data_IF_228168436636
#
_entry.id   IF_228168436636
#
_cell.length_a   1.000
_cell.length_b   1.000
_cell.length_c   1.000
_cell.angle_alpha   90.00
_cell.angle_beta   90.00
_cell.angle_gamma   90.00
#
_symmetry.space_group_name_H-M   'P 1'
#
loop_
_entity.id
_entity.type
_entity.pdbx_description
1 polymer ?
#
# COMPACT_ATOMS: atom_id res chain seq x y z
N UNK A 1 33.34 23.80 1.84
CA UNK A 1 33.61 22.77 2.52
C UNK A 1 32.27 22.00 3.15
N UNK A 2 31.46 23.41 4.18
CA UNK A 2 29.46 22.49 4.20
C UNK A 2 28.72 22.46 3.72
N UNK A 3 28.77 23.20 2.43
CA UNK A 3 27.44 22.36 1.44
C UNK A 3 27.45 21.02 0.96
N UNK A 4 28.70 20.26 1.30
CA UNK A 4 28.44 18.97 0.63
C UNK A 4 28.30 17.73 1.92
N UNK A 5 28.62 18.60 2.77
CA UNK A 5 28.47 17.61 4.41
C UNK A 5 26.40 17.59 4.66
N UNK A 6 26.20 18.98 4.23
CA UNK A 6 24.21 18.91 4.39
C UNK A 6 24.22 17.80 3.32
N UNK A 7 24.45 17.94 1.96
CA UNK A 7 23.20 16.87 0.81
C UNK A 7 23.91 15.63 1.31
N UNK A 8 25.30 15.04 2.12
CA UNK A 8 25.26 13.60 2.66
C UNK A 8 24.40 13.74 3.83
N UNK A 9 24.26 14.36 4.55
CA UNK A 9 23.35 14.17 5.92
C UNK A 9 21.85 13.76 5.56
N UNK A 10 21.25 14.82 4.45
CA UNK A 10 19.83 14.28 4.06
C UNK A 10 19.70 13.31 3.57
N UNK A 11 20.78 12.70 2.65
CA UNK A 11 21.11 11.30 1.82
C UNK A 11 20.75 10.31 2.60
N UNK A 12 21.71 10.65 3.89
CA UNK A 12 21.68 9.13 4.72
C UNK A 12 20.40 9.41 5.43
N UNK A 13 19.96 10.32 6.12
CA UNK A 13 17.96 10.53 6.30
C UNK A 13 16.98 10.11 5.95
N UNK A 14 17.33 10.01 4.33
CA UNK A 14 16.16 8.81 2.91
C UNK A 14 16.40 7.98 3.32
N UNK A 15 17.79 7.33 3.48
CA UNK A 15 18.12 6.03 3.42
C UNK A 15 17.49 4.75 5.01
N UNK A 16 17.16 5.58 5.85
CA UNK A 16 15.88 5.01 6.78
C UNK A 16 14.72 5.61 7.49
N UNK A 17 14.00 5.54 6.22
CA UNK A 17 12.82 5.59 6.43
C UNK A 17 11.92 4.89 7.84
N UNK A 18 11.97 5.22 9.05
CA UNK A 18 11.71 4.70 10.23
C UNK A 18 10.95 5.87 10.79
N UNK A 19 9.46 5.54 10.70
CA UNK A 19 8.24 6.44 11.43
C UNK A 19 7.98 5.81 12.91
N UNK A 20 8.30 6.48 13.83
CA UNK A 20 8.09 5.29 15.65
C UNK A 20 8.32 4.24 15.18
N UNK A 21 9.62 3.87 15.00
CA UNK A 21 10.26 2.72 15.13
C UNK A 21 9.87 1.60 14.27
N UNK A 22 8.92 1.75 13.13
CA UNK A 22 8.55 0.79 12.42
C UNK A 22 9.13 1.17 10.78
N UNK A 23 9.68 0.06 10.33
CA UNK A 23 9.99 -0.21 9.01
C UNK A 23 8.46 0.27 8.37
N UNK A 24 8.58 1.17 7.13
CA UNK A 24 7.63 1.45 6.34
C UNK A 24 7.40 0.66 5.20
N UNK A 25 5.98 0.10 4.86
CA UNK A 25 5.83 -0.76 3.99
C UNK A 25 5.88 0.29 2.59
N UNK A 26 6.47 0.41 1.60
CA UNK A 26 6.38 0.82 0.34
C UNK A 26 4.82 0.17 -0.55
N UNK A 27 4.14 0.84 -1.00
CA UNK A 27 2.66 0.22 -1.78
C UNK A 27 3.05 0.63 -2.91
N UNK A 28 2.95 0.13 -4.20
CA UNK A 28 2.98 0.82 -5.54
C UNK A 28 2.06 -0.01 -6.30
N UNK A 29 1.43 0.44 -6.82
CA UNK A 29 0.57 -0.46 -8.12
C UNK A 29 1.03 -0.06 -9.54
N UNK A 30 2.46 0.35 -9.60
CA UNK A 30 3.04 -0.11 -10.43
C UNK A 30 4.38 -1.61 -10.45
N UNK A 31 4.91 -1.81 -11.27
CA UNK A 31 5.39 -3.77 -11.35
C UNK A 31 7.05 -3.61 -10.55
N UNK A 32 6.95 -2.01 -10.10
CA UNK A 32 8.26 -1.44 -9.33
C UNK A 32 8.13 -0.08 -8.40
N UNK A 33 8.94 0.20 -7.74
CA UNK A 33 8.87 1.63 -7.30
C UNK A 33 10.10 2.45 -7.83
N UNK A 34 9.53 3.12 -8.05
CA UNK A 34 10.98 4.30 -8.56
C UNK A 34 11.80 4.76 -7.48
N UNK A 35 12.99 5.12 -7.83
CA UNK A 35 14.21 5.19 -7.18
C UNK A 35 14.67 4.16 -6.24
N UNK A 36 13.88 2.46 -6.59
CA UNK A 36 14.45 1.45 -5.98
C UNK A 36 14.86 0.02 -6.36
N UNK A 37 15.32 -0.32 -6.20
CA UNK A 37 15.69 -1.49 -7.02
C UNK A 37 15.65 -2.42 -6.27
N UNK A 38 14.23 -4.11 -7.09
CA UNK A 38 13.72 -4.83 -6.47
C UNK A 38 15.54 -5.69 -6.38
N UNK A 39 15.69 -6.17 -5.38
CA UNK A 39 16.44 -6.87 -4.61
C UNK A 39 15.95 -8.62 -5.09
N UNK A 40 14.78 -8.54 -4.57
CA UNK A 40 14.61 -10.35 -4.45
C UNK A 40 12.88 -10.14 -4.28
N UNK A 41 12.39 -10.90 -5.38
CA UNK A 41 10.79 -11.36 -5.12
C UNK A 41 10.37 -12.67 -3.87
N UNK A 42 9.51 -12.03 -3.00
CA UNK A 42 9.27 -13.00 -2.19
C UNK A 42 8.04 -13.58 -2.67
N UNK A 43 7.14 -13.15 -2.79
CA UNK A 43 5.65 -14.57 -3.21
C UNK A 43 4.58 -13.29 -3.88
N UNK A 44 3.51 -14.06 -3.92
CA UNK A 44 1.69 -13.05 -3.92
C UNK A 44 1.29 -12.73 -2.51
N UNK A 45 1.35 -11.66 -2.20
CA UNK A 45 0.51 -11.71 -1.17
C UNK A 45 -1.05 -11.09 -1.66
N UNK A 46 -1.87 -11.26 -0.58
CA UNK A 46 -3.33 -10.22 -0.19
C UNK A 46 -3.70 -11.18 0.67
N UNK A 47 -5.02 -10.21 0.59
CA UNK A 47 -6.22 -9.80 1.80
C UNK A 47 -7.70 -9.64 1.44
N UNK A 48 -8.36 -9.98 1.82
CA UNK A 48 -9.89 -9.69 1.41
C UNK A 48 -10.86 -9.64 2.65
N UNK A 49 -11.83 -9.14 2.56
CA UNK A 49 -12.72 -8.44 3.30
C UNK A 49 -14.23 -8.92 2.76
N UNK A 50 -15.15 -9.48 3.56
CA UNK A 50 -16.92 -9.77 2.99
C UNK A 50 -17.30 -8.76 3.56
N UNK A 51 -18.16 -8.22 2.93
CA UNK A 51 -19.23 -6.67 3.76
C UNK A 51 -20.66 -7.56 3.12
N UNK A 52 -21.91 -7.39 3.70
CA UNK A 52 -23.10 -8.17 3.78
C UNK A 52 -24.23 -7.16 3.47
N UNK A 53 -25.13 -7.41 2.57
CA UNK A 53 -25.92 -6.36 2.06
C UNK A 53 -26.91 -5.67 3.14
N UNK A 54 -27.19 -6.67 4.10
CA UNK A 54 -28.03 -6.33 5.34
C UNK A 54 -27.03 -5.08 5.85
N UNK A 55 -25.68 -5.05 6.34
CA UNK A 55 -24.71 -4.14 7.08
C UNK A 55 -25.05 -2.98 5.82
N UNK A 56 -24.82 -3.06 4.64
CA UNK A 56 -24.80 -1.84 3.57
C UNK A 56 -26.55 -0.90 3.45
N UNK A 57 -27.60 -2.34 4.04
CA UNK A 57 -29.00 -1.76 4.42
C UNK A 57 -29.07 -0.75 5.54
N UNK A 58 -28.89 -1.10 6.78
CA UNK A 58 -28.36 -0.04 7.81
C UNK A 58 -28.05 1.00 7.73
N UNK A 59 -26.65 0.76 6.73
CA UNK A 59 -26.37 2.14 6.76
C UNK A 59 -27.04 3.05 5.83
N UNK A 60 -27.72 2.62 5.02
CA UNK A 60 -28.83 3.14 3.71
C UNK A 60 -29.58 3.75 4.37
N UNK A 61 -30.25 3.07 5.61
CA UNK A 61 -31.92 3.49 6.44
C UNK A 61 -31.32 4.58 7.28
N UNK A 62 -30.39 4.91 8.20
CA UNK A 62 -29.26 6.24 7.99
C UNK A 62 -29.12 7.27 7.42
N UNK A 63 -29.18 6.63 6.22
CA UNK A 63 -28.89 7.99 5.40
C UNK A 63 -30.22 8.80 4.48
N UNK A 64 -31.54 8.48 4.96
CA UNK A 64 -32.68 9.24 4.56
C UNK A 64 -32.48 10.42 4.43
N UNK A 65 -31.55 11.45 4.79
CA UNK A 65 -31.66 12.68 4.61
C UNK A 65 -30.79 13.36 3.81
N UNK A 66 -30.08 12.32 2.84
CA UNK A 66 -29.17 12.92 2.06
C UNK A 66 -29.82 13.02 0.57
N UNK A 67 -30.20 14.02 0.45
CA UNK A 67 -30.97 14.88 -1.30
C UNK A 67 -29.85 15.21 -2.12
N UNK A 68 -29.16 13.98 -3.31
CA UNK A 68 -28.76 14.42 -4.34
C UNK A 68 -27.22 14.12 -4.14
N UNK A 69 -26.62 13.96 -3.34
CA UNK A 69 -25.17 13.87 -3.32
C UNK A 69 -24.89 12.56 -3.02
N UNK A 70 -23.23 11.96 -3.02
CA UNK A 70 -22.92 11.16 -2.40
C UNK A 70 -23.32 10.63 -1.26
N UNK A 71 -23.13 9.12 -0.98
CA UNK A 71 -23.62 8.25 -0.12
C UNK A 71 -22.71 7.85 0.75
N UNK A 72 -22.80 9.44 1.24
CA UNK A 72 -21.08 9.18 2.74
C UNK A 72 -21.24 8.16 3.61
N UNK A 73 -22.17 7.19 4.08
CA UNK A 73 -21.88 5.82 4.79
C UNK A 73 -21.59 4.79 4.12
N UNK A 74 -21.93 4.84 2.60
CA UNK A 74 -21.70 3.89 2.08
C UNK A 74 -19.96 4.33 1.36
N UNK A 75 -19.56 4.47 0.94
CA UNK A 75 -18.56 5.50 0.56
C UNK A 75 -17.54 5.05 1.84
N UNK A 76 -18.18 5.29 3.80
CA UNK A 76 -16.76 5.36 4.58
C UNK A 76 -16.85 3.98 4.55
N UNK A 77 -18.27 2.70 4.52
CA UNK A 77 -18.10 1.31 4.60
C UNK A 77 -17.20 0.92 3.71
N UNK A 78 -17.19 1.55 1.94
CA UNK A 78 -16.39 0.96 1.15
C UNK A 78 -14.89 1.41 1.66
N UNK A 79 -14.51 2.35 2.02
CA UNK A 79 -13.00 2.90 2.56
C UNK A 79 -12.51 2.47 3.84
N UNK A 80 -13.31 1.71 5.04
CA UNK A 80 -12.92 0.94 5.74
C UNK A 80 -12.81 -0.60 5.37
N UNK A 81 -13.52 -1.06 4.19
CA UNK A 81 -13.19 -2.32 3.61
C UNK A 81 -12.07 -2.51 3.14
N UNK A 82 -11.36 -1.04 1.97
CA UNK A 82 -10.38 -1.28 1.84
C UNK A 82 -9.36 -1.29 2.25
N UNK A 83 -9.41 -0.85 3.35
CA UNK A 83 -8.54 -0.81 4.87
C UNK A 83 -8.34 -1.80 5.14
N UNK A 84 -8.98 -2.42 5.27
CA UNK A 84 -9.44 -3.74 6.33
C UNK A 84 -8.29 -5.20 5.45
N UNK A 85 -8.95 -4.59 3.99
CA UNK A 85 -7.96 -5.96 3.32
C UNK A 85 -6.87 -5.35 2.83
N UNK A 86 -6.55 -4.36 2.82
CA UNK A 86 -5.41 -3.58 2.63
C UNK A 86 -4.10 -4.20 3.63
N UNK A 87 -4.67 -3.89 4.42
CA UNK A 87 -3.71 -4.37 6.12
C UNK A 87 -3.54 -6.03 6.29
N UNK A 88 -4.86 -6.77 5.79
CA UNK A 88 -4.48 -8.16 5.77
C UNK A 88 -3.12 -8.38 4.57
N UNK A 89 -3.03 -8.12 3.64
CA UNK A 89 -2.26 -8.13 2.47
C UNK A 89 -0.83 -7.43 2.86
N UNK A 90 -1.00 -6.13 3.62
CA UNK A 90 0.42 -6.00 4.35
C UNK A 90 0.83 -6.52 5.57
N UNK A 91 0.36 -7.51 6.37
CA UNK A 91 0.61 -8.10 7.63
C UNK A 91 1.35 -9.22 6.79
N UNK A 92 0.54 -9.85 5.81
CA UNK A 92 1.00 -11.15 5.00
C UNK A 92 2.61 -10.65 4.46
N UNK A 93 2.49 -9.88 3.64
CA UNK A 93 3.89 -9.48 3.17
C UNK A 93 5.21 -8.95 4.24
N UNK A 94 4.86 -8.34 5.37
CA UNK A 94 5.67 -8.61 6.94
C UNK A 94 5.84 -9.86 7.06
N UNK A 95 4.97 -10.49 7.52
CA UNK A 95 5.59 -11.80 7.95
C UNK A 95 6.62 -12.35 6.75
N UNK A 96 6.84 -12.04 5.65
CA UNK A 96 7.31 -12.12 4.86
C UNK A 96 9.10 -12.20 4.72
N UNK A 97 8.76 -10.91 5.74
CA UNK A 97 10.24 -10.08 5.58
C UNK A 97 10.67 -9.16 4.37
N UNK A 98 8.89 -8.85 3.44
CA UNK A 98 8.96 -8.05 2.93
C UNK A 98 9.02 -6.40 3.68
N UNK A 99 9.76 -5.21 2.16
CA UNK A 99 9.62 -3.74 2.61
C UNK A 99 8.71 -2.96 1.04
N UNK A 100 8.41 -4.16 0.76
CA UNK A 100 7.15 -3.12 -0.16
C UNK A 100 6.60 -4.46 -1.25
N UNK A 101 5.59 -3.79 -1.52
CA UNK A 101 4.50 -4.70 -2.09
C UNK A 101 4.37 -3.76 -3.45
N UNK A 102 4.36 -4.44 -4.54
CA UNK A 102 4.26 -3.70 -5.78
C UNK A 102 3.42 -4.47 -6.65
N UNK A 103 2.80 -4.17 -8.06
CA UNK A 103 1.54 -4.44 -8.82
C UNK A 103 0.42 -4.97 -8.07
N UNK A 104 -0.09 -3.71 -7.40
CA UNK A 104 -1.01 -3.58 -6.42
C UNK A 104 -2.36 -3.68 -6.99
N UNK A 105 -3.67 -4.37 -6.94
CA UNK A 105 -4.58 -4.67 -7.57
C UNK A 105 -5.94 -4.55 -6.84
N UNK A 106 -6.61 -4.03 -6.75
CA UNK A 106 -8.31 -4.11 -6.36
C UNK A 106 -9.40 -5.15 -7.61
N UNK A 107 -9.78 -6.01 -6.52
CA UNK A 107 -10.67 -6.41 -7.18
C UNK A 107 -12.31 -7.29 -6.79
N UNK A 108 -13.11 -7.21 -7.01
CA UNK A 108 -14.81 -7.00 -5.83
C UNK A 108 -15.19 -8.13 -7.09
N UNK A 109 -16.08 -9.44 -6.05
CA UNK A 109 -16.78 -10.42 -6.45
C UNK A 109 -18.28 -10.53 -5.36
N UNK A 110 -19.05 -11.30 -6.07
CA UNK A 110 -20.71 -11.65 -5.23
C UNK A 110 -19.97 -12.94 -4.90
N UNK A 111 -20.22 -12.98 -3.78
CA UNK A 111 -19.97 -14.60 -3.14
C UNK A 111 -21.10 -15.26 -2.88
N UNK A 112 -22.55 -14.28 -2.48
CA UNK A 112 -23.54 -15.03 -2.17
C UNK A 112 -24.46 -13.87 -2.68
N UNK A 113 -26.19 -14.44 -2.49
CA UNK A 113 -27.34 -13.19 -2.35
C UNK A 113 -27.04 -12.43 -1.36
N UNK A 114 -26.48 -11.38 -1.41
CA UNK A 114 -26.27 -10.70 0.07
C UNK A 114 -25.08 -10.36 0.58
N UNK A 115 -23.50 -10.93 0.12
CA UNK A 115 -22.44 -10.48 0.29
C UNK A 115 -21.73 -10.47 -0.61
N UNK A 116 -20.67 -9.34 -0.43
CA UNK A 116 -19.96 -8.81 -2.08
C UNK A 116 -18.48 -9.10 -0.62
N UNK A 117 -17.60 -9.75 -1.43
CA UNK A 117 -16.07 -10.23 -0.93
C UNK A 117 -15.05 -8.34 -1.84
N UNK A 118 -14.78 -8.23 -1.17
CA UNK A 118 -13.35 -6.74 -1.14
C UNK A 118 -12.04 -7.82 -1.42
N UNK A 119 -11.21 -8.06 -2.77
CA UNK A 119 -9.98 -8.66 -3.00
C UNK A 119 -8.79 -7.43 -2.84
N UNK A 120 -7.88 -7.61 -2.52
CA UNK A 120 -6.57 -6.73 -2.94
C UNK A 120 -5.16 -7.96 -2.73
N UNK A 121 -4.55 -7.98 -4.16
CA UNK A 121 -3.35 -8.49 -3.57
C UNK A 121 -1.89 -7.83 -4.70
N UNK A 122 -1.06 -8.64 -4.78
CA UNK A 122 0.15 -7.76 -5.31
C UNK A 122 1.55 -8.81 -4.85
N UNK A 123 3.26 -8.53 -5.58
CA UNK A 123 3.87 -8.98 -4.83
C UNK A 123 4.91 -8.60 -3.98
N UNK A 124 5.10 -9.21 -3.04
CA UNK A 124 5.62 -9.15 -1.85
C UNK A 124 7.10 -9.06 -2.43
N UNK A 125 8.20 -7.96 -2.24
CA UNK A 125 9.37 -7.90 -2.44
C UNK A 125 10.15 -7.26 -1.27
N UNK A 126 11.07 -7.33 -1.86
CA UNK A 126 12.82 -6.76 -1.02
C UNK A 126 13.51 -5.58 -2.02
N UNK A 127 13.03 -4.37 -1.53
CA UNK A 127 13.96 -3.36 -2.42
C UNK A 127 14.91 -2.26 -1.49
N UNK A 128 15.78 -1.81 -2.17
CA UNK A 128 17.03 -0.77 -1.83
C UNK A 128 16.66 0.79 -2.60
N UNK A 129 16.79 1.12 -2.23
CA UNK A 129 17.19 2.78 -2.65
C UNK A 129 18.20 2.73 -3.63
N UNK A 130 17.97 3.36 -5.16
CA UNK A 130 19.02 3.62 -5.53
C UNK A 130 20.05 4.83 -5.53
N UNK A 131 21.35 4.74 -5.10
CA UNK A 131 22.45 5.86 -4.80
C UNK A 131 23.04 6.10 -5.95
N UNK A 132 22.56 7.56 -6.22
CA UNK A 132 23.51 8.05 -7.44
C UNK A 132 24.49 7.64 -7.33
N UNK A 133 25.17 6.87 -8.81
CA UNK A 133 26.66 6.88 -8.61
C UNK A 133 27.15 8.62 -8.60
N UNK A 134 27.83 8.78 -7.88
CA UNK A 134 28.96 9.89 -7.80
C UNK A 134 29.57 9.52 -9.61
N UNK A 135 29.65 10.50 -10.52
CA UNK A 135 30.61 10.38 -11.90
C UNK A 135 32.13 10.22 -11.45
N UNK A 136 32.73 9.36 -11.74
CA UNK A 136 34.05 9.15 -11.78
C UNK A 136 34.83 10.64 -12.06
N UNK A 137 35.45 11.25 -11.17
CA UNK A 137 36.76 12.52 -11.73
C UNK A 137 37.78 11.95 -12.43
N UNK A 138 37.89 10.99 -12.62
CA UNK A 138 38.81 10.59 -13.11
C UNK A 138 38.91 9.35 -14.40
N UNK A 139 37.42 8.82 -14.99
CA UNK A 139 36.93 8.42 -16.25
C UNK A 139 37.46 9.08 -17.12
N UNK A 140 38.84 9.19 -17.71
CA UNK A 140 39.30 9.51 -19.17
C UNK A 140 39.50 8.39 -20.08
#
# INVERSE_FOLDING_TARGET
MSFFYCKLSQYFLSSKRIFNGQKIMLLSNLESVPGHTILRQLDVVYGSTVRSKHVGRDFLAGLKNIVGGELTAYTELLEESRQEAMQRMIDKAQSLGANAVVGIRFSTSSITQGASELFVYGTAVVVQPIAPKLPDPFSS
#
